data_IF_276500094994
#
_entry.id   IF_276500094994
#
_cell.length_a   1.000
_cell.length_b   1.000
_cell.length_c   1.000
_cell.angle_alpha   90.00
_cell.angle_beta   90.00
_cell.angle_gamma   90.00
#
_symmetry.space_group_name_H-M   'P 1'
#
loop_
_entity.id
_entity.type
_entity.pdbx_description
1 polymer ?
#
# COMPACT_ATOMS: atom_id res chain seq x y z
N UNK A 1 26.82 16.84 36.95
CA UNK A 1 26.90 17.24 35.54
C UNK A 1 25.15 16.47 35.11
N UNK A 2 24.04 17.54 34.49
CA UNK A 2 23.17 17.09 34.08
C UNK A 2 23.28 16.31 32.55
N UNK A 3 22.78 14.88 32.28
CA UNK A 3 23.07 14.64 31.19
C UNK A 3 21.97 15.43 30.18
N UNK A 4 22.40 15.95 29.61
CA UNK A 4 21.59 16.62 28.19
C UNK A 4 21.38 15.24 27.92
N UNK A 5 20.18 14.85 27.00
CA UNK A 5 19.43 14.28 26.33
C UNK A 5 20.01 15.09 24.83
N UNK A 6 20.79 13.69 23.85
CA UNK A 6 21.13 14.16 22.99
C UNK A 6 19.63 14.40 21.69
N UNK A 7 20.31 14.29 20.47
CA UNK A 7 19.41 14.70 19.37
C UNK A 7 18.58 13.05 18.94
N UNK A 8 19.52 12.21 18.66
CA UNK A 8 19.00 10.91 18.21
C UNK A 8 18.55 10.26 19.95
N UNK A 9 18.63 10.80 20.80
CA UNK A 9 18.38 9.87 22.26
C UNK A 9 16.80 9.58 22.30
N UNK A 10 16.48 8.17 22.58
CA UNK A 10 15.27 7.69 22.58
C UNK A 10 14.82 8.22 24.22
N UNK A 11 14.14 9.04 24.55
CA UNK A 11 12.95 8.86 26.20
C UNK A 11 11.71 7.73 25.96
N UNK A 12 12.45 6.47 26.74
CA UNK A 12 11.32 5.70 26.91
C UNK A 12 10.44 6.53 28.16
N UNK A 13 9.78 7.04 28.17
CA UNK A 13 9.06 7.87 29.24
C UNK A 13 7.41 7.36 29.71
N UNK A 14 6.57 6.90 30.66
CA UNK A 14 5.59 7.30 30.89
C UNK A 14 4.62 8.70 30.65
N UNK A 15 3.76 8.56 29.56
CA UNK A 15 2.95 9.89 29.54
C UNK A 15 3.90 10.73 28.09
N UNK A 16 3.54 11.95 27.76
CA UNK A 16 4.23 12.86 26.91
C UNK A 16 5.90 13.44 27.35
N UNK A 17 6.00 12.95 27.77
CA UNK A 17 7.78 14.06 28.33
C UNK A 17 8.88 13.61 27.09
N UNK A 18 8.56 12.10 26.56
CA UNK A 18 9.52 11.92 25.29
C UNK A 18 8.69 12.30 23.79
N UNK A 19 7.75 12.63 23.78
CA UNK A 19 7.18 13.09 22.62
C UNK A 19 7.62 13.97 21.86
N UNK A 20 8.15 15.02 22.50
CA UNK A 20 8.90 16.30 21.37
C UNK A 20 10.47 15.74 21.32
N UNK A 21 11.02 14.77 21.70
CA UNK A 21 12.39 14.46 20.97
C UNK A 21 12.46 14.20 19.44
N UNK A 22 13.61 14.33 18.77
CA UNK A 22 13.66 14.10 18.02
C UNK A 22 13.82 12.42 17.29
N UNK A 23 14.75 12.19 18.23
CA UNK A 23 15.21 10.63 18.59
C UNK A 23 13.68 9.91 18.62
N UNK A 24 12.87 10.37 19.47
CA UNK A 24 11.25 9.61 19.51
C UNK A 24 10.71 9.58 18.44
N UNK A 25 10.69 10.83 17.69
CA UNK A 25 9.97 10.64 16.17
C UNK A 25 10.94 9.30 15.29
N UNK A 26 12.22 9.65 15.27
CA UNK A 26 12.45 8.67 14.14
C UNK A 26 12.51 7.38 14.64
N UNK A 27 12.81 7.15 16.49
CA UNK A 27 12.11 5.54 16.95
C UNK A 27 10.74 5.25 16.17
N UNK A 28 9.52 6.37 16.45
CA UNK A 28 8.67 6.25 15.76
C UNK A 28 7.95 5.82 14.91
N UNK A 29 8.56 6.46 14.11
CA UNK A 29 8.74 6.08 12.65
C UNK A 29 9.18 4.46 11.45
N UNK A 30 10.74 4.44 12.58
CA UNK A 30 10.97 2.90 12.50
C UNK A 30 10.04 1.60 13.28
N UNK A 31 9.62 2.49 14.24
CA UNK A 31 8.33 0.95 14.71
C UNK A 31 6.84 1.16 13.73
N UNK A 32 6.95 2.71 13.07
CA UNK A 32 5.47 2.79 12.01
C UNK A 32 5.93 1.63 11.12
N UNK A 33 7.40 1.98 10.42
CA UNK A 33 7.33 1.17 9.08
C UNK A 33 7.76 -0.22 9.18
N UNK A 34 8.03 -0.32 10.44
CA UNK A 34 8.06 -2.22 10.13
C UNK A 34 7.01 -3.19 11.50
N UNK A 35 6.29 -2.19 11.35
CA UNK A 35 4.96 -2.67 12.06
C UNK A 35 4.04 -3.66 11.87
N UNK A 36 4.03 -3.50 10.73
CA UNK A 36 2.78 -4.94 9.96
C UNK A 36 3.87 -6.47 9.65
N UNK A 37 5.13 -6.09 9.10
CA UNK A 37 5.82 -7.31 9.12
C UNK A 37 6.17 -7.73 10.60
N UNK A 38 6.41 -6.91 11.82
CA UNK A 38 6.18 -7.19 12.96
C UNK A 38 4.65 -8.00 13.31
N UNK A 39 4.06 -7.71 13.03
CA UNK A 39 2.79 -8.03 13.43
C UNK A 39 2.03 -9.23 12.69
N UNK A 40 2.26 -9.50 11.80
CA UNK A 40 2.01 -10.49 10.57
C UNK A 40 2.83 -11.77 10.68
N UNK A 41 3.64 -11.73 11.49
CA UNK A 41 5.04 -13.18 11.33
C UNK A 41 4.40 -13.54 12.73
N UNK A 42 4.49 -15.16 12.10
CA UNK A 42 4.36 -16.09 13.25
C UNK A 42 5.91 -16.42 13.91
N UNK A 43 7.19 -16.03 13.12
CA UNK A 43 8.01 -16.50 13.82
C UNK A 43 8.50 -15.97 14.55
N UNK A 44 9.40 -16.29 16.12
CA UNK A 44 9.72 -15.09 17.15
C UNK A 44 11.20 -14.70 16.51
N UNK A 45 11.70 -15.91 15.88
CA UNK A 45 13.46 -14.95 15.14
C UNK A 45 12.97 -13.90 14.19
N UNK A 46 11.76 -13.75 13.56
CA UNK A 46 12.07 -12.70 12.59
C UNK A 46 11.68 -11.42 13.57
N UNK A 47 10.69 -11.54 14.22
CA UNK A 47 10.69 -10.53 15.28
C UNK A 47 11.70 -9.80 16.08
N UNK A 48 12.50 -10.99 16.72
CA UNK A 48 14.06 -10.38 17.20
C UNK A 48 14.71 -10.02 16.63
N UNK A 49 15.17 -10.22 14.58
CA UNK A 49 15.62 -9.35 13.53
C UNK A 49 15.07 -8.17 13.68
N UNK A 50 13.94 -7.69 13.51
CA UNK A 50 13.18 -6.53 13.65
C UNK A 50 13.46 -5.69 14.86
N UNK A 51 13.32 -6.20 15.86
CA UNK A 51 13.72 -4.91 16.91
C UNK A 51 15.43 -4.99 16.91
N UNK A 52 16.19 -5.95 16.63
CA UNK A 52 17.20 -5.51 16.51
C UNK A 52 17.88 -4.94 15.46
N UNK A 53 17.05 -4.64 14.44
CA UNK A 53 17.06 -3.65 13.54
C UNK A 53 17.21 -1.90 14.02
N UNK A 54 15.66 -2.24 14.47
CA UNK A 54 15.40 -0.81 15.52
C UNK A 54 16.33 -0.09 15.78
N UNK A 55 16.90 -0.96 17.25
CA UNK A 55 17.73 -0.66 18.14
C UNK A 55 19.29 0.13 16.99
N UNK A 56 19.53 -1.09 16.43
CA UNK A 56 20.91 -0.55 15.44
C UNK A 56 20.86 0.62 14.68
N UNK A 57 19.29 0.71 14.49
CA UNK A 57 19.68 2.15 13.23
C UNK A 57 19.38 3.63 14.19
N UNK A 58 19.04 3.15 15.26
CA UNK A 58 19.30 4.55 16.52
C UNK A 58 20.02 4.71 17.38
N UNK A 59 21.35 3.68 17.28
CA UNK A 59 22.73 3.30 17.72
C UNK A 59 23.51 3.80 16.99
N UNK A 60 23.53 3.42 15.25
CA UNK A 60 24.52 3.53 14.35
C UNK A 60 24.35 5.68 14.14
N UNK A 61 22.82 6.64 14.29
CA UNK A 61 22.82 7.35 14.47
C UNK A 61 23.60 8.03 15.88
N UNK A 62 24.19 7.27 16.57
CA UNK A 62 24.62 7.75 18.02
C UNK A 62 23.71 7.84 19.61
N UNK A 63 22.46 7.82 18.86
CA UNK A 63 21.52 7.57 19.70
C UNK A 63 21.40 6.62 21.07
N UNK A 64 20.69 6.74 21.95
CA UNK A 64 21.02 5.75 23.12
C UNK A 64 19.09 6.03 23.33
N UNK A 65 18.62 4.76 23.84
CA UNK A 65 17.91 4.38 24.87
C UNK A 65 17.80 4.82 26.11
N UNK A 66 16.86 5.64 27.02
CA UNK A 66 16.94 6.27 28.14
C UNK A 66 15.75 5.64 28.82
N UNK A 67 15.46 5.30 30.15
CA UNK A 67 14.16 5.81 30.82
C UNK A 67 14.71 6.97 31.97
N UNK A 68 13.48 7.46 32.56
CA UNK A 68 13.89 8.50 33.87
C UNK A 68 14.37 7.47 34.86
N UNK A 69 15.15 8.33 35.77
CA UNK A 69 15.48 7.35 36.37
C UNK A 69 14.30 7.50 37.93
N UNK A 70 14.00 5.91 38.80
CA UNK A 70 13.46 5.99 39.30
C UNK A 70 13.71 6.75 40.65
N UNK A 71 13.06 7.70 41.18
CA UNK A 71 13.03 8.15 42.89
C UNK A 71 13.64 7.47 43.53
N UNK A 72 15.13 7.52 44.23
CA UNK A 72 15.25 6.83 45.27
C UNK A 72 16.62 5.68 44.76
N UNK A 73 17.08 5.45 43.82
CA UNK A 73 17.99 4.86 43.55
C UNK A 73 19.39 5.31 42.70
N UNK A 74 18.79 6.86 42.42
CA UNK A 74 20.08 7.46 41.62
C UNK A 74 19.60 8.93 41.12
N UNK A 75 19.72 9.99 42.43
CA UNK A 75 19.63 11.07 42.72
C UNK A 75 20.20 12.17 42.10
N UNK A 76 21.46 11.34 41.60
CA UNK A 76 22.56 12.32 40.96
C UNK A 76 22.05 11.89 39.58
N UNK A 77 21.35 10.99 38.89
CA UNK A 77 21.44 11.18 37.37
C UNK A 77 19.53 11.24 37.05
N UNK A 78 19.62 12.36 36.19
CA UNK A 78 17.69 12.22 35.83
C UNK A 78 17.05 11.36 34.86
N UNK A 79 18.13 10.68 33.84
CA UNK A 79 18.03 9.43 32.55
C UNK A 79 19.03 7.69 33.05
N UNK A 80 18.86 7.10 33.06
CA UNK A 80 19.77 5.68 32.59
C UNK A 80 18.86 5.45 31.35
N UNK A 81 20.50 4.84 30.90
CA UNK A 81 20.55 4.12 29.55
C UNK A 81 19.79 2.79 29.84
N UNK A 82 18.61 1.98 28.76
CA UNK A 82 18.64 1.19 29.19
C UNK A 82 19.36 0.25 27.67
N UNK A 83 19.95 -0.92 28.10
CA UNK A 83 20.41 -1.91 27.37
C UNK A 83 20.13 -3.41 27.80
N UNK A 84 20.37 -4.53 26.79
CA UNK A 84 20.23 -5.83 26.47
C UNK A 84 18.61 -6.03 26.40
N UNK A 85 18.00 -7.06 27.13
CA UNK A 85 16.89 -7.84 27.53
C UNK A 85 16.01 -6.91 28.00
N UNK A 86 16.11 -5.79 28.37
CA UNK A 86 15.37 -4.77 29.06
C UNK A 86 14.69 -3.59 27.79
N UNK A 87 16.18 -3.31 27.26
CA UNK A 87 15.70 -2.24 25.89
C UNK A 87 14.94 -3.15 24.80
N UNK A 88 15.14 -4.71 24.67
CA UNK A 88 14.29 -5.37 23.80
C UNK A 88 12.86 -5.44 24.23
N UNK A 89 12.77 -5.48 25.33
CA UNK A 89 11.36 -5.71 26.04
C UNK A 89 10.62 -4.15 25.54
N UNK A 90 11.16 -3.45 26.22
CA UNK A 90 10.74 -2.24 25.94
C UNK A 90 10.34 -2.11 24.10
N UNK A 91 11.24 -2.16 23.51
CA UNK A 91 10.60 -2.19 21.98
C UNK A 91 9.89 -3.35 21.59
N UNK A 92 9.45 -4.43 21.96
CA UNK A 92 8.59 -5.41 21.80
C UNK A 92 7.56 -4.68 22.21
N UNK A 93 7.59 -4.38 23.46
CA UNK A 93 6.26 -4.01 24.59
C UNK A 93 5.29 -2.67 23.06
N UNK A 94 6.76 -1.44 22.63
CA UNK A 94 6.50 -1.00 21.78
C UNK A 94 5.38 -0.70 20.78
N UNK A 95 6.17 -2.15 20.08
CA UNK A 95 5.49 -3.11 18.57
C UNK A 95 4.07 -3.58 19.16
N UNK A 96 3.59 -4.39 19.97
CA UNK A 96 1.99 -4.49 20.64
C UNK A 96 1.03 -3.90 20.78
N UNK A 97 1.59 -2.30 21.48
CA UNK A 97 0.64 -1.69 21.68
C UNK A 97 0.81 -0.36 20.60
N UNK A 98 1.32 -0.17 19.42
CA UNK A 98 0.89 0.70 18.43
C UNK A 98 -0.48 0.73 17.91
N UNK A 99 -1.12 -0.35 18.07
CA UNK A 99 -2.04 -1.07 17.10
C UNK A 99 -3.70 0.35 17.55
N UNK A 100 -3.23 0.24 19.03
CA UNK A 100 -4.54 1.62 19.29
C UNK A 100 -4.58 2.54 18.74
N UNK A 101 -3.65 3.30 17.47
CA UNK A 101 -3.42 4.77 16.95
C UNK A 101 -4.14 4.52 15.34
N UNK A 102 -3.75 2.90 14.46
CA UNK A 102 -4.18 3.12 13.63
C UNK A 102 -5.53 3.05 13.31
N UNK A 103 -6.68 2.77 13.99
CA UNK A 103 -7.80 3.32 13.84
C UNK A 103 -8.38 4.16 13.76
N UNK A 104 -7.77 5.22 14.52
CA UNK A 104 -8.32 6.72 14.66
C UNK A 104 -8.04 7.77 13.29
N UNK A 105 -6.82 7.61 12.89
CA UNK A 105 -6.44 8.65 11.87
C UNK A 105 -6.26 8.13 10.34
N UNK A 106 -6.88 6.79 10.05
CA UNK A 106 -6.74 6.41 8.82
C UNK A 106 -8.19 6.64 8.22
N UNK A 107 -9.23 6.65 8.73
CA UNK A 107 -10.12 6.19 8.47
C UNK A 107 -10.97 7.59 7.25
N UNK A 108 -10.25 8.72 7.39
CA UNK A 108 -11.05 9.36 6.74
C UNK A 108 -10.22 9.82 5.29
N UNK A 109 -8.98 10.22 5.23
CA UNK A 109 -8.06 9.90 4.12
C UNK A 109 -8.17 8.53 3.04
N UNK A 110 -7.64 7.42 3.93
CA UNK A 110 -8.18 6.10 3.12
C UNK A 110 -9.59 5.63 2.59
N UNK A 111 -9.98 5.69 3.49
CA UNK A 111 -11.52 5.87 2.47
C UNK A 111 -11.87 6.96 1.39
N UNK A 112 -11.33 8.37 1.75
CA UNK A 112 -11.74 8.93 0.21
C UNK A 112 -11.01 8.22 -1.28
N UNK A 113 -9.93 7.67 -1.01
CA UNK A 113 -8.82 7.41 -1.44
C UNK A 113 -9.43 5.60 -2.27
N UNK A 114 -10.08 4.93 -1.33
CA UNK A 114 -10.91 3.68 -2.07
C UNK A 114 -11.89 4.65 -2.42
N UNK A 115 -12.98 5.29 -2.19
CA UNK A 115 -14.18 5.97 -2.56
C UNK A 115 -13.93 6.61 -4.10
N UNK A 116 -12.52 6.53 -4.11
CA UNK A 116 -12.69 7.43 -5.63
C UNK A 116 -12.04 6.49 -6.23
N UNK A 117 -11.13 4.97 -6.09
CA UNK A 117 -10.84 4.35 -6.49
C UNK A 117 -12.41 3.19 -7.34
N UNK A 118 -12.94 2.99 -6.10
CA UNK A 118 -14.01 2.58 -6.42
C UNK A 118 -14.98 3.19 -7.64
N UNK A 119 -15.04 4.72 -7.40
CA UNK A 119 -15.77 5.38 -8.70
C UNK A 119 -15.05 5.21 -9.86
N UNK A 120 -13.86 5.04 -9.86
CA UNK A 120 -13.24 4.91 -11.34
C UNK A 120 -13.31 3.53 -11.82
N UNK A 121 -13.13 2.73 -10.64
CA UNK A 121 -13.36 1.39 -11.66
C UNK A 121 -14.98 0.94 -11.83
N UNK A 122 -15.93 1.38 -11.24
CA UNK A 122 -17.31 1.35 -12.16
C UNK A 122 -17.19 2.80 -13.49
N UNK A 123 -16.72 3.77 -13.71
CA UNK A 123 -16.66 4.14 -14.74
C UNK A 123 -16.02 3.12 -15.91
N UNK A 124 -14.85 2.73 -15.64
CA UNK A 124 -14.28 2.13 -16.52
C UNK A 124 -15.11 0.78 -17.03
N UNK A 125 -15.84 0.16 -16.13
CA UNK A 125 -16.34 -0.87 -16.39
C UNK A 125 -17.97 -0.61 -17.31
N UNK A 126 -18.26 0.95 -16.95
CA UNK A 126 -19.28 1.26 -17.77
C UNK A 126 -18.59 1.51 -19.25
N UNK A 127 -17.74 2.12 -19.06
CA UNK A 127 -17.15 2.51 -20.70
C UNK A 127 -16.88 0.64 -21.17
N UNK A 128 -16.08 -0.06 -20.93
CA UNK A 128 -15.39 -1.36 -21.31
C UNK A 128 -17.15 -2.18 -21.79
N UNK A 129 -18.36 -2.15 -21.12
CA UNK A 129 -19.64 -2.28 -21.83
C UNK A 129 -20.16 -1.82 -22.77
N UNK A 130 -19.88 -0.21 -22.73
CA UNK A 130 -20.21 0.38 -23.73
C UNK A 130 -19.80 0.40 -24.80
N UNK A 131 -18.21 -0.18 -24.88
CA UNK A 131 -17.15 -0.42 -26.11
C UNK A 131 -17.91 -1.88 -26.52
N UNK A 132 -18.14 -2.74 -25.96
CA UNK A 132 -18.54 -3.77 -26.62
C UNK A 132 -20.14 -4.07 -27.28
N UNK A 133 -20.67 -3.51 -26.63
CA UNK A 133 -21.71 -2.36 -27.28
C UNK A 133 -21.62 -2.05 -28.66
N UNK A 134 -20.70 -1.21 -28.98
CA UNK A 134 -20.51 -0.52 -30.18
C UNK A 134 -19.77 -1.66 -31.10
N UNK A 135 -18.98 -2.41 -30.48
CA UNK A 135 -18.10 -3.98 -31.07
C UNK A 135 -19.31 -4.54 -32.23
N UNK A 136 -20.07 -5.34 -31.42
CA UNK A 136 -21.10 -5.76 -31.58
C UNK A 136 -22.31 -5.17 -32.43
N UNK A 137 -22.48 -3.95 -32.49
CA UNK A 137 -22.96 -3.12 -33.89
C UNK A 137 -22.28 -3.45 -34.99
N UNK A 138 -20.80 -2.77 -34.96
CA UNK A 138 -20.33 -2.77 -36.71
C UNK A 138 -19.68 -4.40 -36.91
N UNK A 139 -19.91 -4.96 -36.12
CA UNK A 139 -20.11 -6.71 -36.45
C UNK A 139 -21.56 -6.72 -37.50
N UNK A 140 -22.62 -6.68 -36.53
CA UNK A 140 -23.83 -6.44 -37.06
C UNK A 140 -23.83 -5.68 -38.62
N UNK A 141 -23.37 -5.05 -38.91
CA UNK A 141 -23.31 -3.72 -39.90
C UNK A 141 -22.40 -4.74 -40.98
N UNK A 142 -21.49 -5.31 -40.70
CA UNK A 142 -20.29 -5.79 -41.27
C UNK A 142 -20.74 -7.11 -42.26
N UNK A 143 -21.94 -8.11 -41.52
CA UNK A 143 -22.17 -9.20 -41.59
C UNK A 143 -23.53 -8.94 -42.64
N UNK A 144 -24.03 -7.82 -42.41
CA UNK A 144 -25.03 -7.23 -43.37
C UNK A 144 -24.79 -6.64 -44.72
N UNK A 145 -23.63 -5.73 -44.70
CA UNK A 145 -23.08 -5.30 -45.70
C UNK A 145 -22.12 -6.67 -46.67
N UNK A 146 -21.30 -7.81 -45.91
CA UNK A 146 -20.95 -9.04 -46.62
C UNK A 146 -22.01 -9.67 -47.30
N UNK A 147 -23.50 -9.80 -46.56
CA UNK A 147 -24.57 -10.89 -47.22
C UNK A 147 -25.13 -9.62 -48.31
N UNK A 148 -25.67 -8.46 -48.40
CA UNK A 148 -25.57 -7.45 -49.36
C UNK A 148 -24.97 -7.76 -50.84
N UNK A 149 -23.79 -7.26 -50.45
CA UNK A 149 -22.59 -7.78 -51.82
C UNK A 149 -22.67 -9.24 -52.30
N UNK A 150 -22.90 -10.42 -51.25
CA UNK A 150 -23.32 -11.61 -52.24
C UNK A 150 -24.14 -11.85 -52.83
N UNK A 151 -25.52 -11.30 -52.95
CA UNK A 151 -26.36 -10.53 -53.27
C UNK A 151 -26.55 -10.23 -54.95
N UNK A 152 -25.24 -9.02 -54.88
CA UNK A 152 -25.50 -8.14 -55.78
C UNK A 152 -24.40 -9.15 -56.73
N UNK A 153 -23.19 -9.79 -56.24
CA UNK A 153 -22.26 -10.78 -57.26
C UNK A 153 -23.09 -11.77 -58.18
N UNK A 154 -23.77 -12.55 -56.72
CA UNK A 154 -25.18 -13.28 -57.48
C UNK A 154 -25.73 -13.17 -58.85
N UNK A 155 -26.54 -11.86 -58.48
CA UNK A 155 -27.65 -11.57 -59.38
C UNK A 155 -26.77 -10.90 -60.82
N UNK A 156 -25.65 -10.53 -60.65
CA UNK A 156 -24.72 -9.69 -61.61
C UNK A 156 -24.04 -11.46 -62.65
N UNK A 157 -23.53 -12.55 -62.12
CA UNK A 157 -23.05 -13.55 -62.32
C UNK A 157 -24.82 -14.12 -63.59
N UNK A 158 -25.85 -14.02 -62.61
CA UNK A 158 -26.72 -14.89 -63.36
C UNK A 158 -27.14 -13.72 -64.60
N UNK A 159 -27.10 -12.59 -64.57
CA UNK A 159 -27.37 -11.78 -65.74
C UNK A 159 -26.23 -12.44 -66.96
N UNK A 160 -24.76 -12.05 -66.49
CA UNK A 160 -23.79 -12.20 -67.36
C UNK A 160 -23.90 -13.34 -68.20
N UNK A 161 -24.31 -14.72 -67.56
CA UNK A 161 -24.50 -15.97 -67.92
C UNK A 161 -25.99 -16.19 -68.69
N UNK A 162 -26.68 -15.76 -68.66
CA UNK A 162 -27.84 -15.22 -69.81
C UNK A 162 -27.25 -14.55 -70.77
N UNK A 163 -26.39 -14.06 -70.70
CA UNK A 163 -26.25 -13.02 -71.57
C UNK A 163 -25.22 -13.99 -72.82
N UNK A 164 -24.55 -14.70 -72.36
CA UNK A 164 -23.43 -15.35 -73.38
C UNK A 164 -24.42 -16.77 -73.64
N UNK A 165 -25.46 -17.27 -73.08
CA UNK A 165 -26.09 -18.09 -73.83
C UNK A 165 -26.95 -18.42 -74.94
N UNK A 166 -27.08 -16.43 -74.72
CA UNK A 166 -28.02 -16.09 -76.21
C UNK A 166 -27.24 -16.27 -77.53
N UNK A 167 -26.22 -16.35 -77.44
CA UNK A 167 -24.69 -15.46 -78.34
C UNK A 167 -23.81 -16.99 -79.15
N UNK A 168 -24.58 -18.25 -78.46
CA UNK A 168 -23.98 -19.94 -79.52
C UNK A 168 -25.35 -20.10 -80.00
N UNK A 169 -26.27 -19.56 -79.72
CA UNK A 169 -27.73 -20.49 -81.02
C UNK A 169 -27.31 -19.47 -82.36
N UNK A 170 -26.78 -19.09 -83.39
CA UNK A 170 -26.64 -19.03 -84.53
C UNK A 170 -26.11 -19.87 -85.66
#
# INVERSE_FOLDING_TARGET
>A
MTSLIGEHDVVIAKGRGGIENQGYKEYSDLITENWEEYHNSDKNDVKAVIVATIIKSIRDRGGKFLKPASKGKDEEKKYIELKGEDLEHAVQHRMRYQTKKKGKTSGEQGQSEVNQLKELCQTLMQQIQTMQQKIQKLEENSETSQRCLHILCTEYKEQHDLKKGNSTSN
#
